data_IF_547885950201
#
_entry.id   IF_547885950201
#
_cell.length_a   1.000
_cell.length_b   1.000
_cell.length_c   1.000
_cell.angle_alpha   90.00
_cell.angle_beta   90.00
_cell.angle_gamma   90.00
#
_symmetry.space_group_name_H-M   'P 1'
#
loop_
_entity.id
_entity.type
_entity.pdbx_description
1 polymer ?
#
# COMPACT_ATOMS: atom_id res chain seq x y z
N UNK A 1 30.55 -8.67 -22.73
CA UNK A 1 30.35 -7.26 -21.79
C UNK A 1 29.53 -7.14 -21.06
N UNK A 2 29.79 -7.66 -19.76
CA UNK A 2 28.87 -7.71 -18.62
C UNK A 2 28.21 -6.30 -18.66
N UNK A 3 27.16 -6.03 -18.80
CA UNK A 3 26.11 -4.67 -18.46
C UNK A 3 26.65 -4.99 -16.63
N UNK A 4 26.99 -3.73 -16.63
CA UNK A 4 27.29 -3.19 -14.86
C UNK A 4 25.76 -3.05 -14.95
N UNK A 5 25.08 -4.42 -14.14
CA UNK A 5 23.71 -4.24 -13.83
C UNK A 5 23.98 -4.12 -12.38
N UNK A 6 23.50 -2.59 -12.44
CA UNK A 6 23.08 -1.72 -11.14
C UNK A 6 21.73 -2.35 -10.25
N UNK A 7 22.78 -3.42 -9.14
CA UNK A 7 21.48 -3.71 -7.98
C UNK A 7 21.80 -2.70 -6.77
N UNK A 8 20.16 -2.25 -6.47
CA UNK A 8 20.47 -1.60 -5.00
C UNK A 8 18.84 -1.60 -4.51
N UNK A 9 18.91 -1.91 -3.40
CA UNK A 9 17.34 -1.78 -2.58
C UNK A 9 17.03 -0.03 -2.53
N UNK A 10 15.33 -0.32 -3.05
CA UNK A 10 14.57 0.93 -2.64
C UNK A 10 14.18 0.93 -1.20
N UNK A 11 13.73 1.42 -0.86
CA UNK A 11 13.08 1.47 0.49
C UNK A 11 11.96 2.31 1.16
N UNK A 12 10.77 2.52 0.72
CA UNK A 12 9.79 3.24 0.37
C UNK A 12 8.61 3.01 1.39
N UNK A 13 7.90 3.97 2.11
CA UNK A 13 6.93 3.52 3.13
C UNK A 13 5.80 5.09 2.63
N UNK A 14 4.70 4.41 2.30
CA UNK A 14 3.57 4.90 1.94
C UNK A 14 2.33 5.17 2.74
N UNK A 15 1.66 6.40 3.16
CA UNK A 15 0.66 5.97 4.10
C UNK A 15 -1.10 6.17 2.98
N UNK A 16 -1.74 5.41 3.49
CA UNK A 16 -3.49 5.28 2.63
C UNK A 16 -3.92 5.05 3.73
N UNK A 17 -5.03 4.87 3.48
CA UNK A 17 -6.66 5.49 4.05
C UNK A 17 -7.43 4.03 3.53
N UNK A 18 -7.35 3.03 4.84
CA UNK A 18 -8.57 2.09 4.51
C UNK A 18 -9.83 2.09 5.88
N UNK A 19 -10.86 1.56 4.46
CA UNK A 19 -12.21 1.05 4.95
C UNK A 19 -12.64 -0.08 5.54
N UNK A 20 -12.84 -0.43 6.68
CA UNK A 20 -12.96 -1.86 6.97
C UNK A 20 -14.00 -2.59 6.52
N UNK A 21 -14.06 -3.22 5.61
CA UNK A 21 -15.36 -3.88 4.89
C UNK A 21 -16.02 -4.86 5.97
N UNK A 22 -15.83 -5.22 6.97
CA UNK A 22 -16.69 -5.80 7.65
C UNK A 22 -17.56 -4.57 8.66
N UNK A 23 -16.85 -4.10 9.04
CA UNK A 23 -17.56 -2.84 9.37
C UNK A 23 -19.39 -2.26 8.25
N UNK A 24 -18.45 -2.17 7.11
CA UNK A 24 -19.48 -1.80 5.90
C UNK A 24 -20.58 -2.23 6.17
N UNK A 25 -19.99 -4.09 5.80
CA UNK A 25 -21.15 -4.77 5.80
C UNK A 25 -22.25 -4.89 6.55
N UNK A 26 -21.92 -4.57 8.08
CA UNK A 26 -22.95 -5.14 9.20
C UNK A 26 -23.63 -3.64 9.35
N UNK A 27 -23.06 -2.59 9.22
CA UNK A 27 -23.41 -1.22 9.86
C UNK A 27 -24.75 -0.73 8.58
N UNK A 28 -26.04 -0.18 9.28
CA UNK A 28 -26.84 0.41 8.52
C UNK A 28 -26.11 1.73 7.77
N UNK A 29 -25.27 2.51 8.66
CA UNK A 29 -24.57 3.69 8.02
C UNK A 29 -22.97 3.43 8.39
N UNK A 30 -21.93 4.29 7.42
CA UNK A 30 -21.22 3.91 7.66
C UNK A 30 -20.08 3.13 7.97
N UNK A 31 -18.75 3.17 8.04
CA UNK A 31 -17.76 2.15 8.29
C UNK A 31 -16.25 2.91 8.96
N UNK A 32 -15.85 2.08 9.83
CA UNK A 32 -14.62 2.61 10.49
C UNK A 32 -13.35 2.76 9.24
N UNK A 33 -13.09 4.05 9.30
CA UNK A 33 -11.56 3.79 9.08
C UNK A 33 -10.58 3.87 9.59
N UNK A 34 -9.05 4.12 9.30
CA UNK A 34 -7.44 4.13 9.64
C UNK A 34 -6.79 4.70 8.80
N UNK A 35 -5.43 5.08 9.55
CA UNK A 35 -4.42 5.11 8.27
C UNK A 35 -3.63 3.20 8.10
N UNK A 36 -3.16 3.28 7.34
CA UNK A 36 -2.44 2.35 6.80
C UNK A 36 -1.11 2.69 6.29
N UNK A 37 -0.21 1.91 6.39
CA UNK A 37 0.94 2.09 6.15
C UNK A 37 1.88 1.18 5.46
N UNK A 38 2.28 1.83 3.97
CA UNK A 38 2.49 0.47 2.98
C UNK A 38 4.18 0.62 3.11
N UNK A 39 4.48 -0.46 3.52
CA UNK A 39 6.07 -0.59 3.38
C UNK A 39 6.99 -1.54 2.21
N UNK A 40 7.28 -0.79 0.90
CA UNK A 40 7.75 -1.76 0.49
C UNK A 40 9.53 -1.75 0.44
N UNK A 41 10.25 -2.87 0.07
CA UNK A 41 11.47 -2.75 0.30
C UNK A 41 11.47 -3.53 -1.15
N UNK A 42 12.17 -2.97 -1.77
CA UNK A 42 12.20 -3.25 -3.47
C UNK A 42 14.11 -3.56 -3.48
N UNK A 43 13.62 -4.75 -4.51
CA UNK A 43 15.14 -5.05 -4.80
C UNK A 43 15.32 -4.82 -6.65
N UNK A 44 16.00 -4.15 -6.84
CA UNK A 44 16.41 -3.09 -8.24
C UNK A 44 17.43 -3.35 -9.07
N UNK A 45 17.16 -3.76 -10.38
CA UNK A 45 18.49 -3.68 -11.63
C UNK A 45 18.19 -2.97 -11.88
N UNK A 46 18.14 -1.71 -12.40
CA UNK A 46 17.39 -0.93 -13.23
C UNK A 46 16.70 0.64 -12.43
N UNK A 47 16.93 1.60 -13.25
CA UNK A 47 16.67 2.94 -13.08
C UNK A 47 14.92 3.02 -13.14
N UNK A 48 13.99 2.78 -11.99
CA UNK A 48 12.99 3.88 -12.03
C UNK A 48 12.40 5.01 -10.92
N UNK A 49 11.61 5.43 -11.50
CA UNK A 49 10.75 6.82 -10.64
C UNK A 49 10.15 6.16 -9.37
N UNK A 50 10.73 6.94 -8.20
CA UNK A 50 9.80 6.55 -6.47
C UNK A 50 8.34 7.04 -6.84
N UNK A 51 7.96 8.25 -7.80
CA UNK A 51 6.27 8.64 -7.45
C UNK A 51 5.52 6.95 -8.38
N UNK A 52 6.60 6.28 -9.00
CA UNK A 52 5.81 5.07 -9.94
C UNK A 52 5.18 3.86 -8.69
N UNK A 53 5.96 4.00 -7.94
CA UNK A 53 6.30 2.87 -6.58
C UNK A 53 5.04 3.90 -5.74
N UNK A 54 5.17 4.98 -5.18
CA UNK A 54 4.19 5.82 -4.69
C UNK A 54 3.09 5.48 -5.51
N UNK A 55 2.82 5.75 -6.31
CA UNK A 55 1.47 5.36 -7.25
C UNK A 55 0.48 4.14 -7.06
N UNK A 56 1.95 2.99 -6.91
CA UNK A 56 0.87 2.08 -6.51
C UNK A 56 0.08 1.67 -5.16
N UNK A 57 1.53 2.17 -4.25
CA UNK A 57 0.80 1.91 -2.63
C UNK A 57 -0.83 2.84 -2.37
N UNK A 58 -0.54 4.10 -3.02
CA UNK A 58 -1.75 5.26 -3.38
C UNK A 58 -3.20 4.37 -3.78
N UNK A 59 -3.00 3.88 -5.10
CA UNK A 59 -4.26 3.02 -5.53
C UNK A 59 -4.45 2.00 -4.25
N UNK A 60 -3.81 1.25 -4.20
CA UNK A 60 -4.18 -0.19 -3.66
C UNK A 60 -4.71 -0.07 -1.98
N UNK A 61 -4.83 0.97 -1.10
CA UNK A 61 -5.83 1.03 -0.48
C UNK A 61 -7.24 2.05 -1.01
N UNK A 62 -7.97 1.86 0.13
CA UNK A 62 -9.49 3.03 -0.11
C UNK A 62 -9.07 4.12 -0.41
N UNK A 63 -8.24 4.91 -0.30
CA UNK A 63 -8.05 6.19 -0.75
C UNK A 63 -6.69 6.71 -0.46
N UNK A 64 -5.80 7.45 -1.19
CA UNK A 64 -4.68 7.92 -0.68
C UNK A 64 -4.76 8.88 0.61
N UNK A 65 -3.62 9.17 1.47
CA UNK A 65 -3.51 10.37 2.16
C UNK A 65 -3.10 11.62 1.56
N UNK A 66 -3.74 12.56 2.14
CA UNK A 66 -3.57 14.14 1.59
C UNK A 66 -3.04 15.30 2.73
N UNK A 67 -2.05 15.99 2.36
CA UNK A 67 -2.12 17.20 2.92
C UNK A 67 -2.64 18.02 3.38
N UNK A 68 -3.39 18.38 2.65
CA UNK A 68 -4.37 19.54 2.17
C UNK A 68 -5.69 19.21 1.30
N UNK A 69 -6.68 19.53 1.81
CA UNK A 69 -7.89 19.17 1.13
C UNK A 69 -9.53 20.32 1.25
N UNK A 70 -9.42 20.77 0.19
CA UNK A 70 -10.83 21.43 0.18
C UNK A 70 -11.79 20.96 0.62
N UNK A 71 -13.20 21.48 1.00
CA UNK A 71 -14.36 20.91 1.44
C UNK A 71 -14.84 20.10 0.51
N UNK A 72 -14.66 20.67 -0.84
CA UNK A 72 -15.55 19.28 -1.92
C UNK A 72 -14.43 18.32 -1.97
N UNK A 73 -13.11 18.23 -1.46
CA UNK A 73 -12.19 16.93 -1.49
C UNK A 73 -12.45 16.38 -0.91
N UNK A 74 -13.09 16.73 0.53
CA UNK A 74 -13.21 15.93 1.69
C UNK A 74 -14.27 14.95 1.52
N UNK A 75 -15.37 15.26 0.94
CA UNK A 75 -16.53 15.05 0.70
C UNK A 75 -16.33 13.52 -0.58
N UNK A 76 -15.43 14.04 -1.73
CA UNK A 76 -14.77 13.48 -2.54
C UNK A 76 -14.12 12.04 -2.24
N UNK A 77 -12.94 12.21 -1.15
CA UNK A 77 -12.27 11.15 -0.52
C UNK A 77 -13.03 10.25 0.36
N UNK A 78 -13.67 11.21 1.26
CA UNK A 78 -14.75 10.23 2.23
C UNK A 78 -16.03 8.56 0.97
N UNK A 79 -16.06 9.47 0.15
CA UNK A 79 -17.52 8.63 -0.80
C UNK A 79 -16.80 7.48 -1.21
N UNK A 80 -15.26 8.13 -1.71
CA UNK A 80 -14.48 7.16 -2.51
C UNK A 80 -14.10 5.99 -1.99
N UNK A 81 -13.09 6.40 -1.04
CA UNK A 81 -12.79 5.40 0.30
C UNK A 81 -13.63 4.68 0.84
N UNK A 82 -14.96 5.08 0.75
CA UNK A 82 -16.21 4.52 1.64
C UNK A 82 -16.42 3.53 0.61
N UNK A 83 -16.20 3.50 -0.76
CA UNK A 83 -16.46 2.96 -2.12
C UNK A 83 -15.96 1.78 -2.16
N UNK A 84 -14.19 1.81 -1.61
CA UNK A 84 -13.16 0.85 -1.93
C UNK A 84 -13.01 0.24 -0.72
N UNK A 85 -13.83 -0.07 0.18
CA UNK A 85 -13.27 -1.24 1.78
C UNK A 85 -11.79 -1.88 0.86
N UNK A 86 -11.13 -1.65 2.35
CA UNK A 86 -9.97 -2.91 1.79
C UNK A 86 -9.51 -3.33 3.41
N UNK A 87 -9.26 -4.78 3.50
CA UNK A 87 -8.62 -5.50 4.59
C UNK A 87 -6.92 -5.32 4.34
N UNK A 88 -5.82 -5.30 5.13
CA UNK A 88 -4.82 -5.47 4.84
C UNK A 88 -3.99 -6.41 4.00
N UNK A 89 -5.10 -7.50 3.97
CA UNK A 89 -4.72 -8.29 3.05
C UNK A 89 -5.21 -7.93 1.77
N UNK A 90 -5.54 -7.33 1.08
CA UNK A 90 -6.02 -7.06 -0.08
C UNK A 90 -5.22 -6.17 -0.29
N UNK A 91 -5.00 -4.84 0.53
CA UNK A 91 -4.04 -3.44 0.25
C UNK A 91 -2.49 -4.02 -0.57
N UNK A 92 -1.79 -5.30 0.70
CA UNK A 92 -0.48 -5.95 0.61
C UNK A 92 -0.44 -6.78 -0.64
N UNK A 93 -2.19 -7.44 -2.12
CA UNK A 93 -2.46 -8.32 -2.84
C UNK A 93 -2.15 -7.03 -3.67
N UNK A 94 -3.26 -6.10 -3.42
CA UNK A 94 -2.79 -5.02 -4.48
C UNK A 94 -1.91 -4.46 -5.13
N UNK A 95 -0.72 -4.24 -4.48
CA UNK A 95 0.65 -3.76 -4.02
C UNK A 95 1.05 -4.54 -5.09
N UNK A 96 1.35 -6.07 -5.02
CA UNK A 96 1.88 -7.01 -5.04
C UNK A 96 1.27 -7.00 -7.01
N UNK A 97 0.12 -7.41 -7.05
CA UNK A 97 -0.22 -7.28 -8.69
C UNK A 97 0.24 -6.07 -9.02
N UNK A 98 0.32 -4.64 -8.58
CA UNK A 98 0.69 -3.29 -9.30
C UNK A 98 2.14 -3.24 -9.36
N UNK A 99 3.15 -3.74 -8.95
CA UNK A 99 4.36 -4.11 -9.12
C UNK A 99 5.05 -5.55 -9.84
N UNK A 100 4.16 -6.46 -10.21
CA UNK A 100 4.17 -7.58 -11.30
C UNK A 100 4.92 -7.27 -12.25
N UNK A 101 4.22 -5.50 -12.81
CA UNK A 101 4.43 -5.43 -14.64
C UNK A 101 5.90 -4.64 -14.38
N UNK A 102 7.02 -4.54 -13.44
CA UNK A 102 8.52 -3.33 -13.15
C UNK A 102 9.32 -4.61 -13.69
N UNK A 103 10.01 -5.06 -15.12
CA UNK A 103 10.63 -5.26 -15.62
C UNK A 103 12.17 -5.10 -14.66
N UNK A 104 12.59 -3.76 -13.68
CA UNK A 104 13.69 -3.94 -13.05
C UNK A 104 13.77 -4.12 -11.76
N UNK A 105 12.35 -4.97 -11.50
CA UNK A 105 12.38 -5.43 -10.20
C UNK A 105 12.51 -7.10 -9.82
N UNK A 106 13.33 -7.01 -9.44
CA UNK A 106 13.82 -8.27 -9.04
C UNK A 106 13.45 -9.33 -7.96
N UNK A 107 12.80 -8.65 -6.94
CA UNK A 107 12.23 -8.90 -5.83
C UNK A 107 11.78 -8.26 -5.11
N UNK A 108 10.55 -8.27 -4.19
CA UNK A 108 10.65 -7.58 -3.10
C UNK A 108 9.56 -7.73 -1.45
N UNK A 109 9.85 -7.36 -0.76
CA UNK A 109 9.00 -7.73 0.39
C UNK A 109 8.06 -6.33 0.64
N UNK A 110 6.81 -6.78 0.85
CA UNK A 110 5.60 -5.61 0.90
C UNK A 110 5.13 -5.82 2.36
N UNK A 111 4.87 -5.29 3.59
CA UNK A 111 4.39 -4.80 4.80
C UNK A 111 3.15 -3.92 4.66
N UNK A 112 2.43 -4.49 5.05
CA UNK A 112 0.95 -2.88 4.94
C UNK A 112 0.80 -3.45 6.63
N UNK A 113 0.36 -2.44 7.47
CA UNK A 113 0.09 -2.38 8.78
C UNK A 113 -1.01 -0.90 9.10
N UNK A 114 -2.12 -1.74 9.42
CA UNK A 114 -3.43 -1.13 9.89
C UNK A 114 -3.68 -0.40 11.28
N UNK A 115 -3.31 0.53 11.29
CA UNK A 115 -3.87 1.27 13.22
C UNK A 115 -4.88 1.86 12.98
N UNK A 116 -5.73 0.39 13.75
CA UNK A 116 -6.96 -0.01 13.97
C UNK A 116 -7.78 1.48 14.70
N UNK A 117 -8.58 1.72 14.74
CA UNK A 117 -9.35 2.99 15.12
C UNK A 117 -9.93 2.35 16.07
N UNK A 118 -10.94 1.15 16.26
CA UNK A 118 -11.77 1.15 16.97
C UNK A 118 -10.94 -0.25 18.17
N UNK A 119 -9.86 -1.28 17.83
CA UNK A 119 -9.38 -2.41 18.20
C UNK A 119 -8.34 -1.86 19.02
N UNK A 120 -7.78 -2.09 20.06
CA UNK A 120 -6.84 -1.66 20.72
C UNK A 120 -5.50 -2.41 19.82
N UNK A 121 -5.37 -2.95 18.74
CA UNK A 121 -4.58 -4.21 18.06
C UNK A 121 -4.43 -3.92 16.77
N UNK A 122 -2.57 -3.53 16.17
CA UNK A 122 -2.98 -3.48 14.64
C UNK A 122 -3.39 -4.37 14.28
N UNK A 123 -3.74 -4.47 12.28
CA UNK A 123 -3.65 -5.44 11.65
C UNK A 123 -2.31 -5.27 10.78
N UNK A 124 -2.21 -6.65 10.38
CA UNK A 124 -0.46 -6.55 9.62
C UNK A 124 -0.47 -7.40 8.74
N UNK A 125 -0.34 -7.65 7.27
CA UNK A 125 0.06 -8.40 6.21
C UNK A 125 1.50 -8.32 5.89
N UNK A 126 1.83 -9.31 4.91
CA UNK A 126 3.19 -9.67 4.37
C UNK A 126 3.03 -10.48 3.19
N UNK A 127 3.94 -10.06 2.20
CA UNK A 127 4.46 -10.68 1.03
C UNK A 127 5.48 -10.64 0.46
N UNK A 128 6.11 -11.44 0.19
CA UNK A 128 7.63 -11.73 -0.72
C UNK A 128 7.73 -12.14 -1.46
N UNK A 129 8.28 -11.87 -2.38
CA UNK A 129 8.52 -12.78 -3.89
C UNK A 129 10.24 -12.52 -3.91
N UNK A 130 10.76 -13.56 -3.99
CA UNK A 130 11.79 -13.27 -4.47
C UNK A 130 13.27 -12.68 -3.49
N UNK A 131 12.78 -12.70 -2.04
CA UNK A 131 13.02 -11.65 -1.29
C UNK A 131 14.53 -13.04 -0.15
N UNK A 132 15.63 -12.31 -0.18
CA UNK A 132 16.66 -13.16 0.43
C UNK A 132 15.81 -13.26 1.77
N UNK A 133 16.45 -14.49 2.85
CA UNK A 133 16.74 -14.62 3.99
C UNK A 133 17.48 -13.47 5.02
N UNK A 134 18.46 -13.46 4.45
CA UNK A 134 19.27 -12.46 5.52
C UNK A 134 18.63 -10.64 4.89
N UNK A 135 18.22 -10.38 4.26
CA UNK A 135 17.48 -8.79 4.42
C UNK A 135 15.90 -8.99 4.82
N UNK A 136 15.39 -10.03 5.72
CA UNK A 136 14.56 -10.30 6.58
C UNK A 136 14.88 -9.54 8.07
#
# INVERSE_FOLDING_TARGET
NEKDEQNFILDIEVPVMTVCPCSKAISDEGAHSQRTLVHMTLLMNGFDWIEDFVSVAESSGSSPVYTILKREDEKYVTEHAFANPCFVEDVVRNVAQGLSRNEHLKGYRIEVESMESIHNHNAFACIEHNFPANLR
#
